data_IF_126379700776
#
_entry.id   IF_126379700776
#
_cell.length_a   1.000
_cell.length_b   1.000
_cell.length_c   1.000
_cell.angle_alpha   90.00
_cell.angle_beta   90.00
_cell.angle_gamma   90.00
#
_symmetry.space_group_name_H-M   'P 1'
#
loop_
_entity.id
_entity.type
_entity.pdbx_description
1 polymer ?
#
# COMPACT_ATOMS: atom_id res chain seq x y z
N UNK A 1 3.34 -14.21 -15.97
CA UNK A 1 2.31 -13.72 -14.57
C UNK A 1 1.97 -12.47 -15.20
N UNK A 2 1.21 -11.66 -16.05
CA UNK A 2 0.71 -10.64 -16.25
C UNK A 2 0.73 -9.68 -14.70
N UNK A 3 1.29 -9.59 -14.69
CA UNK A 3 1.46 -7.94 -13.34
C UNK A 3 0.55 -7.01 -14.03
N UNK A 4 -1.05 -6.94 -13.50
CA UNK A 4 -1.73 -5.82 -13.68
C UNK A 4 -1.09 -4.72 -12.83
N UNK A 5 -0.75 -3.61 -13.90
CA UNK A 5 -0.05 -2.46 -13.67
C UNK A 5 -1.31 -1.55 -13.81
N UNK A 6 -1.89 -0.91 -12.82
CA UNK A 6 -3.44 0.30 -12.86
C UNK A 6 -2.45 1.15 -13.64
N UNK A 7 -2.79 1.62 -14.80
CA UNK A 7 -2.40 2.99 -15.04
C UNK A 7 -3.72 4.08 -15.08
N UNK A 8 -3.35 5.10 -14.36
CA UNK A 8 -4.09 6.54 -13.34
C UNK A 8 -3.71 7.58 -14.58
N UNK A 9 -4.91 7.83 -14.93
CA UNK A 9 -5.22 9.45 -15.64
C UNK A 9 -5.09 9.88 -14.60
N UNK A 10 -4.32 11.49 -14.57
CA UNK A 10 -3.68 12.22 -13.71
C UNK A 10 -5.51 13.53 -13.61
N UNK A 11 -6.18 13.71 -14.49
CA UNK A 11 -7.24 14.24 -14.62
C UNK A 11 -8.25 13.60 -14.61
N UNK A 12 -8.83 12.47 -14.78
CA UNK A 12 -10.13 11.54 -14.59
C UNK A 12 -10.42 11.25 -13.07
N UNK A 13 -9.60 11.22 -12.10
CA UNK A 13 -9.87 10.50 -10.85
C UNK A 13 -10.17 11.53 -9.57
N UNK A 14 -9.79 12.82 -10.20
CA UNK A 14 -10.39 14.38 -9.61
C UNK A 14 -12.21 14.28 -10.21
N UNK A 15 -11.80 14.23 -11.66
CA UNK A 15 -13.12 14.35 -11.83
C UNK A 15 -14.06 13.79 -11.91
N UNK A 16 -13.84 12.24 -11.30
CA UNK A 16 -15.03 11.10 -10.73
C UNK A 16 -15.21 11.60 -9.53
N UNK A 17 -14.06 12.23 -8.41
CA UNK A 17 -14.89 11.88 -7.21
C UNK A 17 -15.39 13.50 -7.04
N UNK A 18 -15.43 14.37 -8.10
CA UNK A 18 -15.79 15.76 -7.74
C UNK A 18 -17.54 15.09 -8.17
N UNK A 19 -17.83 14.43 -8.98
CA UNK A 19 -18.83 13.72 -9.55
C UNK A 19 -19.50 13.30 -8.44
N UNK A 20 -19.03 12.06 -7.83
CA UNK A 20 -18.95 11.41 -6.55
C UNK A 20 -19.41 12.36 -5.39
N UNK A 21 -19.01 13.40 -5.15
CA UNK A 21 -19.72 14.07 -4.20
C UNK A 21 -20.93 15.05 -4.76
N UNK A 22 -21.10 15.22 -5.61
CA UNK A 22 -22.42 15.91 -6.15
C UNK A 22 -23.64 14.65 -6.00
N UNK A 23 -22.89 13.53 -6.61
CA UNK A 23 -24.22 12.02 -6.20
C UNK A 23 -24.35 11.98 -4.51
N UNK A 24 -23.60 12.33 -3.88
CA UNK A 24 -23.59 12.42 -1.92
C UNK A 24 -24.61 13.53 -1.70
N UNK A 25 -25.07 14.93 -2.73
CA UNK A 25 -25.49 15.64 -2.28
C UNK A 25 -24.77 16.72 -1.79
N UNK A 26 -23.83 16.88 -1.76
CA UNK A 26 -22.72 17.84 -1.52
C UNK A 26 -22.27 18.86 -2.56
N UNK A 27 -21.96 20.15 -1.80
CA UNK A 27 -21.66 21.28 -3.24
C UNK A 27 -19.95 20.99 -3.85
N UNK A 28 -19.23 20.79 -4.57
CA UNK A 28 -18.33 20.35 -4.88
C UNK A 28 -17.36 21.78 -4.69
N UNK A 29 -17.77 22.61 -5.24
CA UNK A 29 -17.54 24.44 -4.78
C UNK A 29 -17.17 24.86 -4.05
N UNK A 30 -17.69 24.21 -2.92
CA UNK A 30 -17.52 25.05 -1.37
C UNK A 30 -16.21 24.72 -0.62
N UNK A 31 -15.88 26.11 -0.06
CA UNK A 31 -14.52 26.33 -0.22
C UNK A 31 -14.02 25.26 0.52
N UNK A 32 -14.45 24.22 1.47
CA UNK A 32 -13.96 23.14 1.96
C UNK A 32 -13.60 21.83 1.01
N UNK A 33 -14.23 22.01 0.13
CA UNK A 33 -14.28 20.51 -1.00
C UNK A 33 -13.90 21.05 -2.04
N UNK A 34 -13.52 22.54 -2.38
CA UNK A 34 -13.12 22.61 -3.65
C UNK A 34 -11.51 21.53 -3.96
N UNK A 35 -10.76 21.81 -3.04
CA UNK A 35 -9.53 20.73 -3.08
C UNK A 35 -9.76 19.41 -2.56
N UNK A 36 -10.82 18.96 -2.34
CA UNK A 36 -10.94 17.27 -2.01
C UNK A 36 -11.05 16.55 -3.60
N UNK A 37 -11.46 16.91 -4.54
CA UNK A 37 -10.91 15.49 -6.03
C UNK A 37 -9.55 15.56 -6.00
N UNK A 38 -8.97 16.69 -6.08
CA UNK A 38 -7.52 16.09 -5.86
C UNK A 38 -6.41 15.37 -4.84
N UNK A 39 -7.32 15.50 -3.65
CA UNK A 39 -7.06 15.10 -2.30
C UNK A 39 -7.27 13.62 -2.16
N UNK A 40 -8.19 13.54 -2.68
CA UNK A 40 -8.55 12.02 -2.72
C UNK A 40 -7.91 11.15 -3.61
N UNK A 41 -7.70 12.05 -4.98
CA UNK A 41 -6.75 10.91 -6.32
C UNK A 41 -5.41 10.97 -5.26
N UNK A 42 -5.32 12.21 -4.92
CA UNK A 42 -3.76 11.79 -4.18
C UNK A 42 -3.91 10.45 -3.25
N UNK A 43 -4.57 10.77 -2.47
CA UNK A 43 -4.97 9.33 -1.40
C UNK A 43 -5.18 8.23 -1.92
N UNK A 44 -6.05 7.66 -2.75
CA UNK A 44 -6.28 6.70 -3.21
C UNK A 44 -4.80 5.81 -4.02
N UNK A 45 -4.01 6.93 -4.67
CA UNK A 45 -2.58 6.52 -5.62
C UNK A 45 -1.98 6.11 -4.25
N UNK A 46 -1.40 6.80 -3.54
CA UNK A 46 -0.59 6.31 -2.31
C UNK A 46 -1.25 4.59 -1.44
N UNK A 47 -2.54 4.77 -1.12
CA UNK A 47 -3.31 3.45 -0.61
C UNK A 47 -3.27 2.24 -1.72
N UNK A 48 -2.54 2.52 -2.78
CA UNK A 48 -2.36 1.58 -4.10
C UNK A 48 -1.11 1.60 -5.05
N UNK A 49 -0.38 2.10 -4.52
CA UNK A 49 0.98 2.11 -4.63
C UNK A 49 2.51 0.93 -4.68
N UNK A 50 1.22 -0.03 -3.88
CA UNK A 50 1.93 -1.15 -3.86
C UNK A 50 1.88 -2.14 -5.15
N UNK A 51 0.88 -1.95 -6.01
CA UNK A 51 0.45 -2.57 -7.49
C UNK A 51 2.18 -2.35 -8.21
N UNK A 52 2.25 -1.18 -7.94
CA UNK A 52 3.96 -0.74 -8.95
C UNK A 52 5.39 -1.37 -8.47
N UNK A 53 5.20 -1.64 -6.82
CA UNK A 53 6.28 -1.83 -6.36
C UNK A 53 6.75 -3.56 -6.54
N UNK A 54 7.86 -3.69 -6.77
CA UNK A 54 8.69 -5.36 -6.75
C UNK A 54 9.25 -5.61 -5.70
N UNK A 55 9.09 -6.93 -4.65
CA UNK A 55 9.21 -7.34 -3.54
C UNK A 55 10.64 -7.62 -4.13
N UNK A 56 11.37 -8.00 -5.09
CA UNK A 56 12.60 -8.46 -4.57
C UNK A 56 13.31 -6.98 -4.97
N UNK A 57 12.79 -6.02 -5.69
CA UNK A 57 13.25 -4.68 -5.27
C UNK A 57 13.69 -4.20 -4.15
N UNK A 58 12.17 -4.34 -2.99
CA UNK A 58 12.31 -3.57 -2.12
C UNK A 58 13.37 -4.76 -0.96
N UNK A 59 13.50 -5.74 -1.18
CA UNK A 59 14.77 -6.81 -0.67
C UNK A 59 15.93 -6.16 -0.93
N UNK A 60 16.38 -6.11 -2.47
CA UNK A 60 17.75 -5.94 -2.98
C UNK A 60 18.79 -6.46 -2.29
N UNK A 61 19.93 -5.85 -2.14
CA UNK A 61 20.52 -6.16 -1.43
C UNK A 61 20.86 -6.78 0.00
N UNK A 62 19.62 -6.51 0.78
CA UNK A 62 19.56 -7.28 2.30
C UNK A 62 19.45 -8.51 2.50
N UNK A 63 20.45 -9.48 2.15
CA UNK A 63 20.01 -10.03 2.27
C UNK A 63 21.50 -10.89 2.77
N UNK A 64 21.84 -11.57 4.04
CA UNK A 64 23.09 -11.51 4.50
C UNK A 64 23.63 -12.77 4.96
N UNK A 65 24.03 -14.04 4.25
CA UNK A 65 24.48 -15.10 4.71
C UNK A 65 25.02 -15.36 6.60
N UNK A 66 23.91 -15.86 6.39
CA UNK A 66 24.16 -16.17 8.52
C UNK A 66 23.81 -17.78 8.61
N UNK A 67 25.08 -18.23 9.47
CA UNK A 67 24.58 -19.91 9.70
C UNK A 67 23.55 -20.09 10.77
N UNK A 68 22.37 -19.65 10.58
CA UNK A 68 21.57 -19.44 11.57
C UNK A 68 20.11 -20.00 11.19
N UNK A 69 19.83 -21.06 12.09
CA UNK A 69 18.61 -22.00 11.59
C UNK A 69 17.23 -21.82 12.36
N UNK A 70 17.22 -21.31 13.60
CA UNK A 70 16.57 -21.23 13.99
C UNK A 70 15.19 -19.50 13.31
N UNK A 71 14.15 -19.88 13.78
CA UNK A 71 13.23 -19.32 13.32
C UNK A 71 12.72 -17.53 13.75
N UNK A 72 13.13 -16.98 12.87
CA UNK A 72 13.13 -15.57 12.59
C UNK A 72 11.73 -14.93 12.77
N UNK A 73 11.07 -14.18 13.56
CA UNK A 73 9.77 -13.57 14.14
C UNK A 73 10.02 -12.42 13.88
N UNK A 74 9.27 -11.53 13.20
CA UNK A 74 9.05 -9.85 13.37
C UNK A 74 7.82 -9.96 13.69
N UNK A 75 6.98 -8.83 14.76
CA UNK A 75 5.65 -8.91 15.08
C UNK A 75 5.19 -7.62 15.16
N UNK A 76 4.47 -7.40 15.62
CA UNK A 76 3.90 -5.89 15.30
C UNK A 76 3.48 -5.11 14.62
N UNK A 77 3.77 -5.59 13.31
CA UNK A 77 4.06 -4.58 12.02
C UNK A 77 3.12 -4.00 11.91
N UNK A 78 2.71 -2.70 11.69
CA UNK A 78 1.35 -2.20 11.47
C UNK A 78 1.37 -2.59 9.99
N UNK A 79 -0.05 -2.60 9.51
CA UNK A 79 -0.12 -2.50 8.67
C UNK A 79 -2.17 -1.59 7.83
N UNK A 80 -1.67 -0.88 6.83
CA UNK A 80 -3.10 -0.02 7.02
C UNK A 80 -3.38 -1.03 4.88
N UNK A 81 -4.59 -1.04 4.68
CA UNK A 81 -4.96 -1.70 3.30
C UNK A 81 -6.24 -1.09 3.26
N UNK A 82 -6.71 -1.50 1.94
CA UNK A 82 -7.92 -0.86 1.64
C UNK A 82 -9.05 -2.58 1.44
N UNK A 83 -10.29 -2.16 1.63
CA UNK A 83 -11.16 -3.64 1.36
C UNK A 83 -11.18 -3.69 -0.25
N UNK A 84 -11.19 -4.27 -1.21
CA UNK A 84 -11.51 -4.39 -2.64
C UNK A 84 -13.20 -4.36 -3.01
N UNK A 85 -13.89 -4.44 -1.87
CA UNK A 85 -15.55 -4.91 -2.03
C UNK A 85 -16.04 -3.30 -1.81
N UNK A 86 -15.47 -2.34 -0.86
CA UNK A 86 -16.43 -1.49 0.06
C UNK A 86 -15.21 -0.01 -0.26
N UNK A 87 -13.90 -0.61 -0.37
CA UNK A 87 -13.14 0.40 -0.61
C UNK A 87 -12.72 1.60 0.95
N UNK A 88 -13.30 1.12 1.34
CA UNK A 88 -13.09 1.40 2.91
C UNK A 88 -12.05 0.53 3.82
N UNK A 89 -10.84 1.46 4.53
CA UNK A 89 -9.52 0.98 4.96
C UNK A 89 -9.93 -0.21 6.16
N UNK A 90 -9.08 -0.98 5.89
CA UNK A 90 -9.05 -1.73 7.19
C UNK A 90 -7.30 -2.18 7.44
N UNK A 91 -7.51 -2.22 8.85
CA UNK A 91 -5.75 -2.53 9.71
C UNK A 91 -5.59 -2.65 10.62
N UNK A 92 -4.65 -3.27 10.89
CA UNK A 92 -3.94 -3.90 12.22
C UNK A 92 -2.69 -4.26 12.61
N UNK A 93 -2.26 -5.51 12.40
CA UNK A 93 -1.01 -5.90 12.62
C UNK A 93 -0.66 -7.28 12.14
N UNK A 94 0.46 -7.39 11.31
CA UNK A 94 1.05 -8.53 10.36
C UNK A 94 2.02 -9.27 11.70
N UNK A 95 2.16 -10.10 12.28
CA UNK A 95 3.25 -10.99 12.40
C UNK A 95 4.08 -11.67 11.32
N UNK A 96 5.28 -12.05 11.08
CA UNK A 96 5.82 -12.46 10.06
C UNK A 96 7.31 -13.40 10.65
N UNK A 97 6.76 -14.04 10.11
CA UNK A 97 7.60 -15.53 10.47
C UNK A 97 8.46 -16.20 9.22
N UNK A 98 9.12 -16.65 9.20
CA UNK A 98 10.58 -17.50 8.50
C UNK A 98 11.53 -18.76 9.27
N UNK A 99 11.73 -19.29 9.02
CA UNK A 99 12.94 -20.62 8.93
C UNK A 99 13.99 -20.12 7.88
N UNK A 100 15.53 -19.30 8.51
CA UNK A 100 16.62 -19.27 7.66
C UNK A 100 17.00 -20.33 6.58
N UNK A 101 17.43 -20.30 5.36
CA UNK A 101 18.28 -21.14 4.84
C UNK A 101 19.54 -20.59 4.28
N UNK A 102 20.47 -20.73 4.99
CA UNK A 102 21.67 -20.03 5.03
C UNK A 102 21.76 -18.25 4.72
N UNK A 103 20.86 -17.65 4.40
CA UNK A 103 20.62 -16.38 4.05
C UNK A 103 19.22 -16.01 4.95
N UNK A 104 19.43 -14.67 5.90
CA UNK A 104 18.64 -13.38 6.47
C UNK A 104 18.35 -12.44 5.53
N UNK A 105 16.74 -11.99 5.98
CA UNK A 105 16.50 -10.86 5.29
C UNK A 105 16.36 -9.99 6.28
N UNK A 106 17.03 -8.90 6.20
CA UNK A 106 17.29 -7.52 6.66
C UNK A 106 16.03 -7.63 7.54
N UNK A 107 15.59 -7.76 8.71
CA UNK A 107 14.60 -7.34 9.64
C UNK A 107 13.77 -6.03 9.36
N UNK A 108 14.66 -4.66 8.63
CA UNK A 108 14.00 -3.49 8.17
C UNK A 108 13.17 -3.69 6.82
N UNK A 109 13.44 -4.59 6.01
CA UNK A 109 12.71 -5.10 5.07
C UNK A 109 11.44 -5.56 4.95
N UNK A 110 11.28 -6.41 6.06
CA UNK A 110 9.88 -7.16 6.74
C UNK A 110 8.80 -5.72 6.59
N UNK A 111 8.77 -5.17 7.45
CA UNK A 111 7.72 -4.13 7.08
C UNK A 111 7.36 -3.22 5.69
N UNK A 112 8.49 -3.17 4.98
CA UNK A 112 8.38 -2.56 3.66
C UNK A 112 7.60 -3.57 3.02
N UNK A 113 7.79 -4.94 2.79
CA UNK A 113 7.22 -5.87 1.97
C UNK A 113 5.93 -6.08 2.38
N UNK A 114 5.05 -5.65 3.90
CA UNK A 114 4.15 -5.61 4.30
C UNK A 114 3.11 -4.70 4.06
N UNK A 115 3.89 -3.12 3.54
CA UNK A 115 3.32 -2.32 3.44
C UNK A 115 3.28 -2.28 1.58
N UNK A 116 3.93 -3.33 0.90
CA UNK A 116 3.79 -3.70 -0.43
C UNK A 116 2.60 -4.15 -0.83
#
# INVERSE_FOLDING_TARGET
MSIYRPQFDPDQLPAVVARLLEELGEDAAREGLVDTPRRVAESLRFLTEGYELDPAEIVGDALFHEQYDDMVVVKDVNFFSLCEHHLLPFFGRVHVAYLPNGKVVGLSKVPRIVDA
#
